data_IF_715931405343
#
_entry.id   IF_715931405343
#
_cell.length_a   1.000
_cell.length_b   1.000
_cell.length_c   1.000
_cell.angle_alpha   90.00
_cell.angle_beta   90.00
_cell.angle_gamma   90.00
#
_symmetry.space_group_name_H-M   'P 1'
#
loop_
_entity.id
_entity.type
_entity.pdbx_description
1 polymer ?
#
# COMPACT_ATOMS: atom_id res chain seq x y z
N UNK A 1 -22.56 2.93 24.37
CA UNK A 1 -21.00 2.65 23.43
C UNK A 1 -20.54 1.00 24.43
N UNK A 2 -20.44 0.46 23.59
CA UNK A 2 -19.68 -1.13 23.72
C UNK A 2 -18.72 -0.64 23.34
N UNK A 3 -17.70 -0.76 24.50
CA UNK A 3 -16.07 -0.95 24.26
C UNK A 3 -15.66 -2.15 22.91
N UNK A 4 -15.40 -1.98 22.22
CA UNK A 4 -14.57 -2.53 21.20
C UNK A 4 -13.39 -3.31 21.67
N UNK A 5 -13.68 -4.47 22.19
CA UNK A 5 -12.43 -5.43 22.46
C UNK A 5 -11.74 -5.46 21.14
N UNK A 6 -10.43 -5.16 20.92
CA UNK A 6 -9.73 -5.47 19.83
C UNK A 6 -8.82 -6.99 19.95
N UNK A 7 -9.45 -7.62 19.76
CA UNK A 7 -9.28 -8.92 19.29
C UNK A 7 -8.28 -9.34 18.70
N UNK A 8 -7.16 -9.98 18.31
CA UNK A 8 -6.29 -10.54 17.37
C UNK A 8 -6.75 -11.63 16.70
N UNK A 9 -7.35 -11.16 15.97
CA UNK A 9 -8.26 -12.13 15.15
C UNK A 9 -6.98 -13.08 14.15
N UNK A 10 -6.82 -14.23 14.15
CA UNK A 10 -5.96 -14.95 13.16
C UNK A 10 -6.99 -15.02 11.96
N UNK A 11 -6.71 -14.47 10.70
CA UNK A 11 -7.80 -14.75 9.55
C UNK A 11 -6.88 -15.91 9.28
N UNK A 12 -8.11 -17.35 9.22
CA UNK A 12 -7.78 -18.28 9.11
C UNK A 12 -8.61 -18.71 7.43
N UNK A 13 -7.36 -18.27 6.76
CA UNK A 13 -7.84 -17.95 5.20
C UNK A 13 -7.43 -19.59 4.56
N UNK A 14 -8.18 -20.44 5.26
CA UNK A 14 -8.16 -22.26 5.09
C UNK A 14 -9.36 -22.32 3.75
N UNK A 15 -10.27 -21.75 3.70
CA UNK A 15 -10.34 -22.26 2.23
C UNK A 15 -9.78 -21.04 0.77
N UNK A 16 -9.64 -21.75 0.00
CA UNK A 16 -9.71 -21.37 -1.21
C UNK A 16 -10.61 -20.23 -1.66
N UNK A 17 -10.39 -19.21 -1.59
CA UNK A 17 -10.82 -17.91 -2.19
C UNK A 17 -10.04 -17.90 -3.30
N UNK A 18 -10.86 -17.33 -4.38
CA UNK A 18 -10.52 -16.74 -5.61
C UNK A 18 -10.36 -14.90 -5.33
N UNK A 19 -8.49 -14.30 -5.44
CA UNK A 19 -9.07 -13.24 -4.74
C UNK A 19 -9.00 -11.95 -6.22
N UNK A 20 -10.09 -11.49 -6.49
CA UNK A 20 -9.72 -10.45 -7.40
C UNK A 20 -9.83 -9.01 -7.32
N UNK A 21 -8.85 -8.24 -7.06
CA UNK A 21 -8.65 -6.68 -7.12
C UNK A 21 -9.29 -5.86 -7.75
N UNK A 22 -9.85 -4.72 -7.44
CA UNK A 22 -10.73 -3.89 -8.11
C UNK A 22 -10.24 -2.82 -7.17
N UNK A 23 -9.52 -1.86 -8.91
CA UNK A 23 -9.84 -0.44 -8.24
C UNK A 23 -10.62 0.06 -8.61
N UNK A 24 -11.56 1.01 -7.92
CA UNK A 24 -13.03 1.64 -8.30
C UNK A 24 -12.75 3.00 -9.14
N UNK A 25 -13.76 2.92 -10.73
CA UNK A 25 -13.41 3.75 -11.10
C UNK A 25 -14.11 5.18 -10.77
N UNK A 26 -13.77 6.15 -11.11
CA UNK A 26 -14.95 7.57 -10.92
C UNK A 26 -16.27 8.06 -11.64
N UNK A 27 -17.18 6.20 -11.76
CA UNK A 27 -18.21 6.32 -12.43
C UNK A 27 -19.10 5.41 -11.55
N UNK A 28 -20.31 5.98 -11.64
CA UNK A 28 -21.59 4.81 -11.12
C UNK A 28 -20.92 3.98 -11.19
N UNK A 29 -21.18 2.93 -10.41
CA UNK A 29 -21.18 1.17 -9.92
C UNK A 29 -22.40 0.43 -9.43
N UNK A 30 -22.98 0.51 -10.26
CA UNK A 30 -24.32 -1.23 -9.72
C UNK A 30 -23.31 -2.66 -8.98
N UNK A 31 -24.14 -3.23 -8.99
CA UNK A 31 -23.90 -4.79 -8.29
C UNK A 31 -23.17 -5.67 -9.46
N UNK A 32 -24.32 -5.65 -10.63
CA UNK A 32 -23.77 -6.39 -12.30
C UNK A 32 -22.14 -5.74 -12.40
N UNK A 33 -22.73 -4.61 -12.09
CA UNK A 33 -20.91 -4.07 -12.97
C UNK A 33 -19.66 -4.32 -12.15
N UNK A 34 -19.67 -4.84 -10.57
CA UNK A 34 -18.93 -5.23 -9.92
C UNK A 34 -18.44 -6.89 -10.10
N UNK A 35 -19.93 -7.23 -10.63
CA UNK A 35 -19.36 -9.18 -11.25
C UNK A 35 -18.72 -8.53 -12.47
N UNK A 36 -19.15 -8.08 -13.40
CA UNK A 36 -18.35 -7.82 -15.07
C UNK A 36 -16.95 -7.42 -14.68
N UNK A 37 -16.54 -6.23 -13.72
CA UNK A 37 -14.95 -5.53 -13.55
C UNK A 37 -14.51 -6.92 -12.68
N UNK A 38 -15.13 -7.86 -11.52
CA UNK A 38 -14.24 -8.76 -11.58
C UNK A 38 -14.19 -9.82 -12.54
N UNK A 39 -14.99 -10.38 -13.13
CA UNK A 39 -14.54 -11.08 -14.52
C UNK A 39 -13.81 -10.83 -15.06
N UNK A 40 -13.77 -9.36 -15.43
CA UNK A 40 -12.70 -8.73 -16.83
C UNK A 40 -11.30 -8.85 -15.97
N UNK A 41 -11.14 -8.09 -14.57
CA UNK A 41 -9.79 -8.64 -13.54
C UNK A 41 -9.17 -9.91 -13.62
N UNK A 42 -10.39 -10.71 -13.38
CA UNK A 42 -9.44 -12.37 -13.54
C UNK A 42 -9.35 -12.76 -14.38
N UNK A 43 -10.14 -12.35 -15.45
CA UNK A 43 -9.78 -12.85 -16.99
C UNK A 43 -8.14 -12.27 -17.39
N UNK A 44 -8.06 -10.94 -17.60
CA UNK A 44 -6.89 -10.20 -17.54
C UNK A 44 -5.36 -10.29 -16.70
N UNK A 45 -5.61 -11.02 -15.54
CA UNK A 45 -4.78 -11.58 -14.85
C UNK A 45 -3.72 -12.92 -14.96
N UNK A 46 -4.52 -13.43 -16.17
CA UNK A 46 -4.43 -14.64 -16.57
C UNK A 46 -3.82 -14.45 -17.78
N UNK A 47 -2.04 -13.88 -17.98
CA UNK A 47 -1.97 -14.17 -18.89
C UNK A 47 -1.44 -14.52 -20.52
N UNK A 48 -2.49 -15.96 -20.30
CA UNK A 48 -2.14 -16.58 -21.34
C UNK A 48 -4.05 -16.87 -21.77
N UNK A 49 -4.43 -16.98 -22.67
CA UNK A 49 -5.67 -17.40 -23.21
C UNK A 49 -5.94 -18.85 -22.91
N UNK A 50 -6.19 -19.45 -22.08
CA UNK A 50 -6.51 -20.30 -21.26
C UNK A 50 -7.61 -20.70 -21.68
N UNK A 51 -8.11 -21.68 -22.69
CA UNK A 51 -9.75 -22.17 -22.93
C UNK A 51 -10.70 -22.23 -21.97
N UNK A 52 -11.78 -21.71 -21.04
CA UNK A 52 -12.33 -22.14 -20.17
C UNK A 52 -12.53 -21.19 -18.71
N UNK A 53 -11.43 -19.99 -18.82
CA UNK A 53 -11.23 -18.76 -17.62
C UNK A 53 -12.12 -18.11 -17.29
N UNK A 54 -13.60 -17.67 -18.48
CA UNK A 54 -14.60 -17.63 -17.93
C UNK A 54 -15.34 -18.68 -17.04
N UNK A 55 -15.57 -19.93 -17.42
CA UNK A 55 -16.00 -21.08 -16.87
C UNK A 55 -15.28 -20.90 -15.69
N UNK A 56 -14.09 -21.12 -15.00
CA UNK A 56 -13.56 -20.86 -14.27
C UNK A 56 -14.31 -19.92 -13.21
N UNK A 57 -13.94 -18.85 -13.82
CA UNK A 57 -14.45 -17.45 -12.58
C UNK A 57 -16.09 -17.38 -12.15
N UNK A 58 -16.92 -17.73 -13.36
CA UNK A 58 -18.41 -18.33 -13.55
C UNK A 58 -18.44 -19.46 -12.10
N UNK A 59 -17.69 -20.08 -12.02
CA UNK A 59 -17.87 -21.28 -11.45
C UNK A 59 -17.52 -20.89 -9.78
N UNK A 60 -16.64 -20.46 -9.43
CA UNK A 60 -16.13 -19.34 -8.24
C UNK A 60 -17.30 -19.06 -7.69
N UNK A 61 -17.47 -17.93 -8.40
CA UNK A 61 -18.93 -16.79 -8.14
C UNK A 61 -19.92 -17.73 -7.74
N UNK A 62 -21.01 -18.65 -8.69
CA UNK A 62 -21.68 -19.15 -7.75
C UNK A 62 -21.35 -20.28 -6.55
N UNK A 63 -20.44 -19.99 -6.33
CA UNK A 63 -19.45 -21.18 -5.58
C UNK A 63 -19.83 -20.27 -3.86
N UNK A 64 -19.76 -18.97 -4.22
CA UNK A 64 -19.43 -17.75 -3.22
C UNK A 64 -17.70 -17.65 -2.70
N UNK A 65 -16.87 -18.75 -3.69
CA UNK A 65 -15.76 -18.55 -3.14
C UNK A 65 -14.63 -17.48 -4.23
N UNK A 66 -15.58 -16.07 -4.45
CA UNK A 66 -15.11 -14.84 -4.68
C UNK A 66 -14.68 -14.23 -3.84
N UNK A 67 -13.83 -13.67 -3.68
CA UNK A 67 -13.24 -12.40 -2.66
C UNK A 67 -12.89 -11.28 -3.21
N UNK A 68 -13.68 -10.04 -2.99
CA UNK A 68 -13.84 -8.97 -4.20
C UNK A 68 -12.62 -7.70 -3.01
N UNK A 69 -11.59 -7.75 -3.21
CA UNK A 69 -10.86 -6.86 -2.51
C UNK A 69 -11.51 -5.40 -3.54
N UNK A 70 -11.79 -4.39 -2.73
CA UNK A 70 -11.81 -2.51 -3.58
C UNK A 70 -11.09 -1.90 -2.31
N UNK A 71 -9.96 -1.58 -3.05
CA UNK A 71 -8.71 -0.81 -2.29
C UNK A 71 -8.87 0.41 -2.59
N UNK A 72 -8.49 1.41 -1.87
CA UNK A 72 -8.38 2.40 -1.77
C UNK A 72 -10.37 2.97 -1.77
N UNK A 73 -11.17 2.56 -1.41
CA UNK A 73 -12.22 2.56 -1.17
C UNK A 73 -12.91 3.69 -1.28
N UNK A 74 -12.21 4.67 -0.11
CA UNK A 74 -12.80 5.90 0.02
C UNK A 74 -11.86 7.10 -0.82
N UNK A 75 -11.40 6.51 -1.89
CA UNK A 75 -11.02 7.80 -2.96
C UNK A 75 -12.14 7.70 -3.91
N UNK A 76 -13.19 6.60 -4.12
CA UNK A 76 -14.19 6.88 -5.08
C UNK A 76 -15.24 8.12 -4.64
N UNK A 77 -15.82 8.13 -5.48
CA UNK A 77 -16.82 9.21 -5.66
C UNK A 77 -17.68 9.10 -4.31
N UNK A 78 -18.87 9.99 -3.73
CA UNK A 78 -19.72 9.66 -2.48
C UNK A 78 -20.95 8.85 -3.25
N UNK A 79 -21.51 9.19 -4.22
CA UNK A 79 -22.33 8.31 -5.13
C UNK A 79 -21.81 6.77 -5.54
N UNK A 80 -19.90 6.45 -5.68
CA UNK A 80 -20.10 5.20 -6.38
C UNK A 80 -19.79 4.71 -4.39
N UNK A 81 -19.71 5.03 -3.43
CA UNK A 81 -19.86 4.32 -2.45
C UNK A 81 -20.74 4.18 -1.89
N UNK A 82 -21.96 4.93 -1.92
CA UNK A 82 -23.36 4.57 -1.40
C UNK A 82 -23.77 3.59 -2.61
N UNK A 83 -23.52 3.08 -3.68
CA UNK A 83 -24.34 2.07 -4.86
C UNK A 83 -23.31 0.93 -4.48
N UNK A 84 -22.25 1.16 -4.07
CA UNK A 84 -21.38 -0.14 -3.73
C UNK A 84 -22.07 -0.80 -2.87
N UNK A 85 -22.52 0.17 -1.21
CA UNK A 85 -23.25 0.14 -0.02
C UNK A 85 -23.97 -0.63 -0.37
N UNK A 86 -25.22 0.12 -1.10
CA UNK A 86 -26.96 -1.22 -1.30
C UNK A 86 -26.69 -2.19 -1.96
N UNK A 87 -25.75 -2.40 -2.79
CA UNK A 87 -25.53 -3.17 -3.79
C UNK A 87 -24.86 -4.60 -2.73
N UNK A 88 -24.43 -4.30 -1.64
CA UNK A 88 -24.05 -5.36 -0.80
C UNK A 88 -25.03 -5.59 0.31
N UNK A 89 -25.35 -4.37 0.44
CA UNK A 89 -26.81 -4.64 1.56
C UNK A 89 -27.97 -5.45 1.32
N UNK A 90 -28.41 -5.18 -0.54
CA UNK A 90 -29.57 -6.08 -1.48
C UNK A 90 -29.10 -7.93 -1.04
N UNK A 91 -28.11 -7.84 -1.23
CA UNK A 91 -27.04 -9.49 -0.99
C UNK A 91 -27.49 -10.19 -2.61
N UNK A 92 -26.29 -10.40 -3.54
CA UNK A 92 -26.34 -11.30 -4.59
C UNK A 92 -26.88 -12.66 -4.43
N UNK A 93 -27.36 -13.83 -5.18
CA UNK A 93 -27.62 -14.71 -5.16
C UNK A 93 -26.50 -15.81 -4.94
N UNK A 94 -25.34 -15.38 -4.98
CA UNK A 94 -23.93 -15.98 -5.03
C UNK A 94 -23.17 -15.73 -3.85
N UNK A 95 -23.25 -14.42 -3.06
CA UNK A 95 -22.66 -13.71 -2.04
C UNK A 95 -20.83 -14.20 -2.15
N UNK A 96 -20.28 -13.29 -2.66
CA UNK A 96 -19.36 -12.83 -2.58
C UNK A 96 -19.09 -12.65 -1.47
N UNK A 97 -17.35 -12.74 -0.93
CA UNK A 97 -16.94 -12.16 0.57
C UNK A 97 -16.15 -11.03 -0.45
N UNK A 98 -16.51 -9.66 0.57
CA UNK A 98 -15.95 -8.18 0.24
C UNK A 98 -15.22 -7.58 1.24
N UNK A 99 -13.66 -7.44 1.01
CA UNK A 99 -12.79 -6.31 1.67
C UNK A 99 -12.64 -5.46 1.34
N UNK A 100 -13.49 -3.93 1.81
CA UNK A 100 -12.96 -2.94 1.51
C UNK A 100 -11.43 -2.30 2.20
N UNK A 101 -10.76 -1.76 1.84
CA UNK A 101 -9.89 -1.04 2.18
C UNK A 101 -9.91 0.68 2.46
N UNK A 102 -9.50 1.02 3.60
CA UNK A 102 -9.55 2.48 3.37
C UNK A 102 -9.41 3.22 4.67
N UNK A 103 -8.98 4.46 4.46
CA UNK A 103 -8.40 5.03 5.26
C UNK A 103 -9.25 5.29 6.63
N UNK A 104 -8.19 4.89 7.95
CA UNK A 104 -9.20 4.59 9.02
C UNK A 104 -9.80 6.30 9.39
N UNK A 105 -9.34 7.56 9.33
CA UNK A 105 -9.97 8.56 9.42
C UNK A 105 -10.85 8.70 8.74
N UNK A 106 -11.54 8.28 7.40
CA UNK A 106 -12.90 8.28 6.87
C UNK A 106 -13.91 7.60 7.12
N UNK A 107 -13.06 6.11 7.39
CA UNK A 107 -13.70 5.11 7.69
C UNK A 107 -15.15 5.70 9.08
N UNK A 108 -14.19 6.13 10.67
CA UNK A 108 -14.89 6.99 11.56
C UNK A 108 -15.95 7.38 11.30
N UNK A 109 -15.43 8.86 10.20
CA UNK A 109 -16.12 9.55 10.40
C UNK A 109 -17.76 9.79 9.23
N UNK A 110 -17.81 8.19 8.47
CA UNK A 110 -18.94 7.90 8.39
C UNK A 110 -19.55 6.77 8.82
N UNK A 111 -18.95 6.27 10.06
CA UNK A 111 -19.39 5.38 10.88
C UNK A 111 -20.51 4.69 10.53
N UNK A 112 -21.89 5.69 10.90
CA UNK A 112 -23.28 5.70 10.28
C UNK A 112 -23.69 4.78 9.28
N UNK A 113 -22.78 5.28 8.36
CA UNK A 113 -23.21 4.79 7.00
C UNK A 113 -22.68 3.52 6.63
N UNK A 114 -21.98 3.42 7.70
CA UNK A 114 -21.26 1.49 7.23
C UNK A 114 -21.90 0.60 8.51
N UNK A 115 -22.48 1.18 9.01
CA UNK A 115 -22.89 0.15 10.25
C UNK A 115 -23.93 -0.80 9.64
N UNK A 116 -24.05 -2.14 10.09
CA UNK A 116 -24.81 -2.87 9.78
C UNK A 116 -24.31 -3.61 7.92
N UNK A 117 -23.46 -3.27 7.56
CA UNK A 117 -22.81 -3.50 6.51
C UNK A 117 -21.87 -4.99 6.50
N UNK A 118 -20.68 -4.33 7.68
CA UNK A 118 -19.79 -5.32 7.67
C UNK A 118 -20.39 -6.16 8.98
N UNK A 119 -19.43 -7.28 8.50
CA UNK A 119 -19.59 -8.63 9.77
C UNK A 119 -18.37 -8.05 10.75
N UNK A 120 -17.23 -7.27 10.29
CA UNK A 120 -15.83 -7.43 10.80
C UNK A 120 -15.13 -6.41 10.47
N UNK A 121 -14.55 -5.79 11.17
CA UNK A 121 -13.70 -4.53 10.80
C UNK A 121 -12.15 -4.65 11.78
N UNK A 122 -11.07 -4.63 10.63
CA UNK A 122 -9.96 -4.20 11.29
C UNK A 122 -9.02 -2.91 10.87
N UNK A 123 -8.49 -2.83 11.97
CA UNK A 123 -7.40 -1.90 11.99
C UNK A 123 -6.32 -2.36 11.32
N UNK A 124 -5.70 -1.85 10.36
CA UNK A 124 -3.75 -1.95 9.97
C UNK A 124 -2.99 -1.26 10.93
N UNK A 125 -2.62 -1.20 12.28
CA UNK A 125 -1.53 -0.63 12.79
C UNK A 125 -0.24 -0.50 12.26
N UNK A 126 0.14 0.93 12.76
CA UNK A 126 1.48 1.02 12.15
C UNK A 126 2.37 -0.15 12.06
N UNK A 127 3.70 -0.24 11.47
CA UNK A 127 4.60 -1.21 12.37
C UNK A 127 5.51 -1.04 13.37
N UNK A 128 5.19 -2.14 13.85
CA UNK A 128 6.24 -2.19 15.51
C UNK A 128 7.41 -2.65 14.25
N UNK A 129 8.15 -1.64 14.65
CA UNK A 129 9.32 -1.61 14.16
C UNK A 129 10.46 -2.71 14.53
N UNK A 130 10.14 -3.97 14.45
CA UNK A 130 10.74 -4.66 14.77
C UNK A 130 11.83 -5.43 14.08
N UNK A 131 13.10 -6.30 14.45
CA UNK A 131 14.17 -6.58 13.72
C UNK A 131 14.11 -7.43 12.36
N UNK A 132 13.03 -8.49 12.65
CA UNK A 132 13.12 -9.23 11.68
C UNK A 132 12.46 -8.56 10.30
N UNK A 133 11.85 -7.56 10.94
CA UNK A 133 11.05 -6.60 9.86
C UNK A 133 12.48 -5.63 9.00
N UNK A 134 13.09 -5.01 9.63
CA UNK A 134 14.47 -4.37 9.46
C UNK A 134 15.09 -5.19 8.35
N UNK A 135 15.81 -6.17 8.48
CA UNK A 135 16.68 -7.04 7.89
C UNK A 135 15.92 -7.66 7.03
N UNK A 136 14.38 -7.65 6.44
CA UNK A 136 13.81 -8.29 5.26
C UNK A 136 13.82 -7.20 4.49
N UNK A 137 13.83 -5.92 4.93
CA UNK A 137 13.87 -4.72 3.63
C UNK A 137 15.10 -4.22 3.52
N UNK A 138 16.73 -4.45 4.39
CA UNK A 138 17.96 -4.06 3.75
C UNK A 138 18.08 -5.65 2.85
N UNK A 139 17.43 -6.49 3.15
CA UNK A 139 18.03 -8.04 2.30
C UNK A 139 17.40 -7.69 0.67
N UNK A 140 16.42 -7.02 0.79
CA UNK A 140 15.90 -6.63 -0.41
C UNK A 140 16.06 -5.56 -1.22
N UNK A 141 16.99 -4.70 -0.31
CA UNK A 141 17.38 -3.60 -0.94
C UNK A 141 19.15 -3.77 -1.53
N UNK A 142 19.58 -5.30 -0.89
CA UNK A 142 21.29 -4.84 -0.94
C UNK A 142 21.73 -6.32 -0.85
N UNK A 143 21.23 -7.14 -2.20
CA UNK A 143 20.82 -8.62 -2.15
C UNK A 143 22.52 -9.06 -1.97
N UNK A 144 23.46 -8.42 -2.08
CA UNK A 144 24.53 -8.98 -2.36
C UNK A 144 25.30 -9.13 -0.87
N UNK A 145 25.06 -8.12 -0.43
CA UNK A 145 25.23 -7.93 1.44
C UNK A 145 25.49 -9.84 2.09
N UNK A 146 26.55 -10.06 2.62
CA UNK A 146 26.50 -10.83 3.54
C UNK A 146 25.27 -10.65 4.28
N UNK A 147 25.24 -12.31 5.45
CA UNK A 147 24.22 -11.85 6.59
C UNK A 147 24.94 -11.39 7.83
N UNK A 148 26.20 -11.59 7.83
CA UNK A 148 27.23 -10.66 9.00
C UNK A 148 27.01 -8.82 8.83
N UNK A 149 26.79 -8.84 7.60
CA UNK A 149 26.76 -7.31 7.02
C UNK A 149 25.28 -6.35 7.12
N UNK A 150 24.76 -7.22 6.56
CA UNK A 150 23.30 -7.01 7.01
C UNK A 150 22.78 -6.84 8.65
N UNK A 151 23.08 -7.58 9.43
CA UNK A 151 22.79 -8.03 10.67
C UNK A 151 23.42 -6.74 11.42
N UNK A 152 24.93 -6.24 11.02
CA UNK A 152 26.05 -4.88 11.70
C UNK A 152 24.40 -3.96 11.64
N UNK A 153 23.86 -3.69 10.02
CA UNK A 153 23.30 -2.41 9.56
C UNK A 153 22.42 -2.62 10.14
N UNK A 154 21.65 -3.72 10.75
CA UNK A 154 20.21 -3.85 11.17
C UNK A 154 20.22 -3.22 12.74
N UNK A 155 21.60 -3.63 13.47
CA UNK A 155 21.83 -2.95 15.23
C UNK A 155 22.24 -1.47 15.03
N UNK A 156 23.26 -1.21 13.83
CA UNK A 156 23.55 0.32 13.13
C UNK A 156 22.21 1.21 13.39
N UNK A 157 21.42 1.08 12.72
CA UNK A 157 20.10 1.44 12.01
C UNK A 157 19.45 1.51 13.57
N UNK A 158 19.11 0.46 14.46
CA UNK A 158 18.09 0.10 15.57
C UNK A 158 19.03 1.30 16.24
N UNK A 159 20.40 1.73 16.62
CA UNK A 159 20.97 2.41 16.79
C UNK A 159 20.58 3.87 16.79
N UNK A 160 20.30 4.28 15.76
CA UNK A 160 20.00 5.38 14.75
C UNK A 160 18.92 5.68 15.33
N UNK A 161 17.90 4.97 15.12
CA UNK A 161 16.18 5.35 15.50
C UNK A 161 16.01 5.38 16.66
N UNK A 162 16.79 4.71 17.62
CA UNK A 162 16.65 5.41 19.40
C UNK A 162 17.55 6.40 19.51
N UNK A 163 18.11 7.32 19.07
CA UNK A 163 18.63 8.24 18.72
C UNK A 163 17.43 9.48 18.33
N UNK A 164 17.18 8.75 17.31
CA UNK A 164 16.02 9.90 16.96
C UNK A 164 14.83 9.78 17.57
N UNK A 165 14.03 8.72 18.16
CA UNK A 165 13.07 8.48 18.90
C UNK A 165 13.86 10.15 20.36
N UNK A 166 15.05 9.87 20.67
CA UNK A 166 15.02 10.97 21.74
C UNK A 166 15.36 12.14 21.36
N UNK A 167 15.12 12.28 20.35
CA UNK A 167 15.98 14.16 19.45
C UNK A 167 14.17 14.51 18.74
N UNK A 168 13.66 13.32 18.22
CA UNK A 168 12.69 13.97 17.47
C UNK A 168 11.39 12.66 17.52
N UNK A 169 11.02 12.16 18.69
CA UNK A 169 9.77 11.21 18.92
C UNK A 169 8.43 11.33 17.63
N UNK A 170 8.22 12.29 17.39
CA UNK A 170 6.72 12.66 16.18
C UNK A 170 7.49 11.76 15.31
N UNK A 171 8.79 11.89 14.38
CA UNK A 171 9.46 11.60 13.54
C UNK A 171 9.78 10.05 13.88
N UNK A 172 10.21 9.47 14.63
CA UNK A 172 10.49 8.19 14.94
C UNK A 172 8.92 7.38 14.60
N UNK A 173 8.43 8.48 15.46
CA UNK A 173 6.69 7.50 15.38
C UNK A 173 5.93 7.37 13.85
N UNK A 174 6.53 8.33 13.21
CA UNK A 174 5.67 8.51 11.93
C UNK A 174 6.88 7.24 10.82
N UNK A 175 8.08 6.89 11.35
CA UNK A 175 8.17 6.11 10.38
C UNK A 175 7.73 4.67 10.78
N UNK A 176 6.85 4.41 11.77
CA UNK A 176 6.18 3.29 12.08
C UNK A 176 5.44 3.19 10.24
N UNK A 177 5.11 4.45 9.82
CA UNK A 177 3.93 3.95 8.61
C UNK A 177 5.23 3.22 7.59
N UNK A 178 4.70 2.11 6.60
CA UNK A 178 5.72 0.96 5.89
C UNK A 178 6.26 2.51 4.60
N UNK A 179 5.45 2.76 4.26
CA UNK A 179 5.71 3.25 3.35
C UNK A 179 6.99 4.18 3.98
N UNK A 180 6.71 5.63 4.55
CA UNK A 180 8.12 6.23 5.15
C UNK A 180 9.04 5.12 5.39
N UNK A 181 8.69 4.00 5.92
CA UNK A 181 10.04 3.62 6.83
C UNK A 181 10.55 2.83 5.60
N UNK A 182 10.11 2.54 4.34
CA UNK A 182 10.71 1.86 3.00
C UNK A 182 11.69 3.10 2.71
N UNK A 183 11.33 4.26 1.98
CA UNK A 183 11.74 5.36 1.53
C UNK A 183 13.03 5.59 2.81
N UNK A 184 13.06 5.75 4.05
CA UNK A 184 14.00 6.10 4.93
C UNK A 184 14.91 4.63 4.91
N UNK A 185 14.88 3.42 4.60
CA UNK A 185 15.70 2.41 4.70
C UNK A 185 16.67 2.41 3.00
N UNK A 186 15.40 3.07 2.15
CA UNK A 186 16.56 3.12 0.93
C UNK A 186 17.57 4.41 1.06
N UNK A 187 17.35 5.47 1.67
CA UNK A 187 18.05 6.49 1.79
C UNK A 187 19.19 6.19 2.64
N UNK A 188 19.14 5.57 3.79
CA UNK A 188 19.62 5.33 4.59
C UNK A 188 21.16 4.67 3.91
N UNK A 189 20.67 3.11 3.11
CA UNK A 189 21.41 2.20 2.39
C UNK A 189 22.43 3.20 1.32
N UNK A 190 22.10 3.93 0.81
CA UNK A 190 22.48 5.26 0.06
C UNK A 190 23.15 6.05 0.63
N UNK A 191 22.81 7.37 1.45
CA UNK A 191 23.43 8.01 2.02
C UNK A 191 24.22 7.66 3.29
N UNK A 192 23.92 6.47 3.93
CA UNK A 192 24.27 6.40 5.18
C UNK A 192 23.60 6.74 6.47
N UNK A 193 23.53 6.33 8.00
CA UNK A 193 23.24 6.60 9.07
C UNK A 193 22.91 8.30 9.19
N UNK A 194 23.89 8.53 8.88
CA UNK A 194 24.04 10.25 9.54
C UNK A 194 22.71 10.81 8.72
N UNK A 195 22.20 10.47 7.82
CA UNK A 195 21.18 11.23 7.36
C UNK A 195 19.46 11.44 8.29
N UNK A 196 19.63 10.25 9.38
CA UNK A 196 18.78 10.00 10.59
C UNK A 196 19.13 10.97 11.37
N UNK A 197 20.19 11.56 11.40
CA UNK A 197 20.58 12.73 12.61
C UNK A 197 20.23 14.07 11.83
N UNK A 198 20.57 14.46 10.27
CA UNK A 198 20.33 15.66 9.95
C UNK A 198 18.80 15.78 9.73
N UNK A 199 17.67 15.05 9.45
CA UNK A 199 16.52 15.08 8.79
C UNK A 199 15.50 15.52 10.31
N UNK A 200 14.75 16.57 10.06
CA UNK A 200 14.00 17.15 11.37
C UNK A 200 12.71 17.06 10.83
N UNK A 201 12.15 16.44 9.57
CA UNK A 201 10.19 16.54 9.44
C UNK A 201 10.59 14.98 8.80
N UNK A 202 9.24 14.82 8.53
CA UNK A 202 8.38 13.94 7.35
C UNK A 202 9.01 14.26 5.89
N UNK A 203 8.64 15.97 5.78
CA UNK A 203 8.45 16.72 5.01
C UNK A 203 10.30 16.62 4.33
N UNK A 204 11.26 16.55 5.12
CA UNK A 204 12.80 16.51 4.54
C UNK A 204 12.78 15.00 4.05
N UNK A 205 12.48 14.04 5.01
CA UNK A 205 12.90 12.42 4.64
C UNK A 205 12.20 12.57 2.63
N UNK A 206 10.92 13.12 2.73
CA UNK A 206 10.20 12.86 1.62
C UNK A 206 11.27 13.93 0.40
N UNK A 207 11.54 14.93 0.75
CA UNK A 207 12.15 16.02 -0.14
C UNK A 207 13.48 15.00 -0.28
N UNK A 208 14.22 14.57 0.31
CA UNK A 208 15.44 13.93 -0.11
C UNK A 208 15.54 12.13 -0.80
N UNK A 209 14.17 11.90 -0.46
CA UNK A 209 13.84 10.34 -1.42
C UNK A 209 13.46 11.23 -3.15
N UNK A 210 12.99 12.31 -2.96
CA UNK A 210 12.50 13.13 -4.46
C UNK A 210 13.51 13.24 -5.30
N UNK A 211 14.31 14.00 -4.30
CA UNK A 211 16.03 14.36 -4.79
C UNK A 211 16.43 13.28 -5.41
N UNK A 212 16.44 12.02 -4.86
CA UNK A 212 16.99 10.63 -4.82
C UNK A 212 16.45 10.17 -6.41
N UNK A 213 15.02 10.35 -6.56
CA UNK A 213 14.28 9.87 -7.67
C UNK A 213 14.59 10.65 -8.75
N UNK A 214 14.99 11.86 -8.58
CA UNK A 214 14.90 13.16 -9.68
C UNK A 214 16.70 12.15 -9.95
N UNK A 215 17.58 12.51 -9.24
CA UNK A 215 18.75 11.98 -9.77
C UNK A 215 18.97 11.07 -10.44
N UNK A 216 18.18 9.51 -10.64
CA UNK A 216 18.16 8.49 -10.68
C UNK A 216 17.34 8.47 -11.93
N UNK A 217 16.62 9.85 -12.13
CA UNK A 217 15.98 9.81 -13.76
C UNK A 217 16.99 10.53 -14.52
N UNK A 218 17.84 11.25 -13.93
CA UNK A 218 18.72 12.17 -15.20
C UNK A 218 20.18 11.05 -15.47
N UNK A 219 20.40 9.91 -14.32
CA UNK A 219 21.48 9.14 -14.38
C UNK A 219 20.88 7.90 -15.55
N UNK A 220 19.68 7.49 -16.05
CA UNK A 220 18.98 6.74 -16.75
C UNK A 220 18.65 7.22 -18.05
N UNK A 221 18.56 8.90 -18.43
CA UNK A 221 18.36 9.21 -19.60
C UNK A 221 19.96 9.58 -19.77
N UNK A 222 21.28 9.96 -19.15
CA UNK A 222 22.40 9.73 -19.58
C UNK A 222 22.74 8.38 -20.01
N UNK A 223 22.23 7.32 -19.41
CA UNK A 223 22.22 6.04 -20.19
C UNK A 223 22.00 5.80 -21.50
N UNK A 224 21.03 6.64 -21.59
CA UNK A 224 19.99 6.60 -22.95
C UNK A 224 20.96 7.18 -24.23
N UNK A 225 21.51 7.89 -23.74
CA UNK A 225 22.06 8.75 -24.93
C UNK A 225 21.88 10.38 -24.60
N UNK A 226 20.95 10.55 -24.08
CA UNK A 226 19.84 12.25 -23.37
C UNK A 226 20.89 12.43 -22.34
N UNK A 227 21.94 13.74 -23.71
CA UNK A 227 22.45 14.56 -22.71
C UNK A 227 21.62 16.29 -22.51
N UNK A 228 21.05 16.69 -21.71
CA UNK A 228 20.56 17.65 -21.04
C UNK A 228 21.43 18.76 -20.88
N UNK A 229 21.30 19.53 -21.55
CA UNK A 229 21.74 20.71 -20.74
C UNK A 229 21.84 21.23 -19.53
N UNK A 230 22.53 22.19 -18.68
CA UNK A 230 22.66 22.27 -17.58
C UNK A 230 21.34 23.11 -17.14
N UNK A 231 21.07 24.04 -17.99
CA UNK A 231 19.50 24.77 -18.07
C UNK A 231 18.77 23.91 -18.07
N UNK A 232 18.60 22.69 -19.03
CA UNK A 232 17.72 22.10 -19.41
C UNK A 232 17.43 20.95 -17.76
N UNK A 233 18.44 20.61 -17.20
CA UNK A 233 18.24 19.77 -16.05
C UNK A 233 17.55 20.84 -14.85
N UNK A 234 18.30 22.49 -14.39
CA UNK A 234 17.41 23.22 -13.76
C UNK A 234 15.96 22.88 -13.60
N UNK A 235 15.76 23.57 -15.18
CA UNK A 235 14.24 23.51 -15.67
C UNK A 235 13.69 22.32 -14.53
N UNK A 236 13.96 20.99 -15.25
CA UNK A 236 13.45 20.06 -15.08
C UNK A 236 13.65 19.54 -13.28
N UNK A 237 14.21 20.02 -12.63
CA UNK A 237 14.15 19.95 -11.18
C UNK A 237 13.06 20.80 -10.71
N UNK A 238 13.12 22.00 -11.10
CA UNK A 238 12.49 23.19 -10.44
C UNK A 238 10.83 22.34 -10.76
N UNK A 239 10.33 22.26 -11.77
CA UNK A 239 9.34 21.42 -12.26
C UNK A 239 8.79 20.11 -11.79
N UNK A 240 9.80 19.07 -10.82
CA UNK A 240 9.21 18.23 -10.30
C UNK A 240 9.44 18.78 -8.92
N UNK A 241 10.31 19.48 -7.91
CA UNK A 241 9.81 20.45 -7.03
C UNK A 241 9.15 20.43 -6.47
N UNK A 242 8.29 21.57 -7.66
CA UNK A 242 7.20 22.31 -7.43
C UNK A 242 5.79 21.43 -7.88
N UNK A 243 5.92 20.11 -7.60
CA UNK A 243 5.00 19.16 -8.26
C UNK A 243 4.33 18.91 -6.84
#
# INVERSE_FOLDING_TARGET
MEQFQKSKVSINIAEPYLPVFIHLPNKPLGIKDLYELAKKRFISSIGQDVGGREQVFENFWKDGKVLILLDSFDEASVQVQQEVIEALRKGYEAQPKVLLAMRDGVFWAKSDTFWGIFSDVFSILPLQLRDDFISLWVNALSPQKGDDEVQKFVEDFRGALDRLERRRPSLRRSLENPLLFKTTINLVVDKGLELLEKVNSRAELYREYTDKLVDRGFERLRGMGVELSGKEREKWEKLIRDS
#
